data_IF_417958687240
#
_entry.id   IF_417958687240
#
_cell.length_a   1.000
_cell.length_b   1.000
_cell.length_c   1.000
_cell.angle_alpha   90.00
_cell.angle_beta   90.00
_cell.angle_gamma   90.00
#
_symmetry.space_group_name_H-M   'P 1'
#
loop_
_entity.id
_entity.type
_entity.pdbx_description
1 polymer ?
#
# COMPACT_ATOMS: atom_id res chain seq x y z
N UNK A 1 18.34 -7.12 13.08
CA UNK A 1 18.37 -6.57 11.72
C UNK A 1 19.83 -7.03 11.57
N UNK A 2 20.96 -7.47 11.35
CA UNK A 2 22.53 -7.56 10.72
C UNK A 2 22.62 -6.15 10.10
N UNK A 3 23.97 -6.18 10.12
CA UNK A 3 24.46 -5.16 9.08
C UNK A 3 24.30 -4.74 7.57
N UNK A 4 24.44 -6.17 6.93
CA UNK A 4 24.26 -6.59 5.43
C UNK A 4 22.84 -6.04 4.92
N UNK A 5 21.50 -6.61 6.28
CA UNK A 5 20.13 -5.73 6.49
C UNK A 5 19.48 -4.08 5.98
N UNK A 6 20.61 -3.66 6.83
CA UNK A 6 20.70 -2.64 6.92
C UNK A 6 21.29 -1.61 5.81
N UNK A 7 22.69 -2.20 4.90
CA UNK A 7 22.77 -1.39 4.13
C UNK A 7 21.89 -2.02 2.84
N UNK A 8 21.18 -3.00 2.70
CA UNK A 8 20.34 -3.75 1.20
C UNK A 8 19.43 -2.42 1.37
N UNK A 9 18.49 -1.98 2.52
CA UNK A 9 17.71 -0.90 2.24
C UNK A 9 18.10 0.64 2.07
N UNK A 10 19.67 0.99 2.83
CA UNK A 10 20.23 2.09 2.15
C UNK A 10 20.18 2.12 0.94
N UNK A 11 20.75 1.19 0.31
CA UNK A 11 20.96 1.19 -0.84
C UNK A 11 19.88 1.31 -1.94
N UNK A 12 18.81 0.37 -1.71
CA UNK A 12 17.52 1.10 -2.03
C UNK A 12 17.12 2.80 -1.86
N UNK A 13 17.43 3.21 -0.61
CA UNK A 13 17.03 4.49 -0.73
C UNK A 13 17.68 5.54 -1.55
N UNK A 14 19.37 4.90 -1.55
CA UNK A 14 20.04 5.33 -2.68
C UNK A 14 19.71 5.47 -3.96
N UNK A 15 19.19 4.15 -4.16
CA UNK A 15 18.83 4.47 -5.44
C UNK A 15 17.60 4.71 -6.37
N UNK A 16 16.52 5.19 -5.04
CA UNK A 16 15.27 6.21 -5.17
C UNK A 16 15.58 7.41 -5.55
N UNK A 17 16.37 8.20 -4.46
CA UNK A 17 16.76 9.01 -4.41
C UNK A 17 17.49 9.40 -6.07
N UNK A 18 18.48 8.43 -6.44
CA UNK A 18 19.26 8.72 -7.58
C UNK A 18 18.17 8.80 -9.05
N UNK A 19 17.04 7.51 -8.76
CA UNK A 19 16.14 7.71 -10.13
C UNK A 19 15.01 8.97 -10.20
N UNK A 20 15.25 9.75 -8.94
CA UNK A 20 13.71 10.99 -8.94
C UNK A 20 14.60 11.94 -9.11
N UNK A 21 15.94 12.26 -9.44
CA UNK A 21 16.89 13.40 -9.42
C UNK A 21 17.34 13.51 -11.19
N UNK A 22 17.65 11.97 -11.07
CA UNK A 22 18.02 11.43 -12.79
C UNK A 22 16.85 11.76 -13.86
N UNK A 23 15.56 11.02 -13.46
CA UNK A 23 14.58 10.18 -14.35
C UNK A 23 13.77 10.75 -13.68
N UNK A 24 13.18 12.19 -13.55
CA UNK A 24 11.56 12.27 -12.78
C UNK A 24 10.45 11.33 -13.62
N UNK A 25 10.43 11.65 -14.58
CA UNK A 25 9.12 11.05 -15.13
C UNK A 25 9.12 9.33 -15.07
N UNK A 26 10.19 8.79 -15.11
CA UNK A 26 10.31 7.22 -14.80
C UNK A 26 9.77 6.74 -13.26
N UNK A 27 10.44 7.64 -12.83
CA UNK A 27 9.85 7.71 -11.15
C UNK A 27 8.59 7.94 -10.74
N UNK A 28 7.76 8.92 -11.12
CA UNK A 28 6.87 9.61 -11.57
C UNK A 28 6.12 8.44 -11.81
N UNK A 29 6.12 7.63 -13.18
CA UNK A 29 5.63 7.03 -13.62
C UNK A 29 5.27 5.35 -12.95
N UNK A 30 6.46 5.53 -11.76
CA UNK A 30 6.37 3.76 -11.43
C UNK A 30 5.50 4.09 -10.16
N UNK A 31 5.34 5.31 -9.51
CA UNK A 31 4.78 5.80 -8.23
C UNK A 31 2.65 6.26 -8.96
N UNK A 32 3.03 6.14 -10.10
CA UNK A 32 1.63 6.10 -10.88
C UNK A 32 0.67 4.71 -10.88
N UNK A 33 1.91 4.04 -11.28
CA UNK A 33 1.54 2.52 -11.67
C UNK A 33 1.41 1.94 -9.72
N UNK A 34 1.79 2.17 -8.66
CA UNK A 34 1.74 1.44 -7.71
C UNK A 34 0.35 2.14 -6.77
N UNK A 35 0.14 3.36 -7.29
CA UNK A 35 -1.27 3.55 -7.08
C UNK A 35 -1.96 3.23 -7.74
N UNK A 36 -2.30 2.99 -9.36
CA UNK A 36 -2.95 2.05 -9.41
C UNK A 36 -3.38 0.54 -9.52
N UNK A 37 -1.78 0.12 -8.89
CA UNK A 37 -2.49 -1.38 -8.30
C UNK A 37 -2.98 -1.19 -7.02
N UNK A 38 -2.99 -0.09 -6.04
CA UNK A 38 -3.76 -0.34 -5.02
C UNK A 38 -5.13 0.22 -4.76
N UNK A 39 -5.64 0.91 -6.02
CA UNK A 39 -6.90 0.65 -6.74
C UNK A 39 -7.53 -0.34 -7.09
N UNK A 40 -7.05 -1.29 -8.12
CA UNK A 40 -6.61 -2.64 -8.91
C UNK A 40 -7.32 -3.06 -7.24
N UNK A 41 -6.97 -3.33 -6.30
CA UNK A 41 -6.76 -4.70 -5.30
C UNK A 41 -7.84 -4.00 -4.61
N UNK A 42 -8.09 -2.49 -4.42
CA UNK A 42 -9.24 -1.66 -3.42
C UNK A 42 -10.57 -2.41 -4.62
N UNK A 43 -10.84 -2.45 -5.50
CA UNK A 43 -12.05 -3.03 -5.93
C UNK A 43 -12.17 -4.28 -5.80
N UNK A 44 -11.42 -4.90 -5.66
CA UNK A 44 -11.19 -6.42 -6.58
C UNK A 44 -11.58 -7.41 -4.46
N UNK A 45 -10.69 -6.22 -3.72
CA UNK A 45 -11.13 -6.94 -2.25
C UNK A 45 -12.61 -6.25 -2.07
N UNK A 46 -13.04 -5.55 -2.32
CA UNK A 46 -14.37 -5.04 -1.95
C UNK A 46 -15.73 -5.77 -2.91
N UNK A 47 -14.98 -6.01 -3.83
CA UNK A 47 -16.01 -6.54 -5.35
C UNK A 47 -16.41 -8.54 -5.19
N UNK A 48 -14.90 -8.96 -4.39
CA UNK A 48 -14.56 -10.14 -3.54
C UNK A 48 -15.81 -10.13 -2.62
N UNK A 49 -15.52 -9.03 -1.34
CA UNK A 49 -15.97 -9.48 -0.05
C UNK A 49 -17.36 -9.12 0.14
N UNK A 50 -17.93 -8.13 -1.11
CA UNK A 50 -19.25 -8.35 -1.39
C UNK A 50 -20.34 -9.29 -1.55
N UNK A 51 -19.30 -10.04 -2.41
CA UNK A 51 -20.34 -11.20 -2.98
C UNK A 51 -20.01 -12.35 -1.31
N UNK A 52 -19.01 -12.85 -0.81
CA UNK A 52 -18.80 -13.60 0.22
C UNK A 52 -19.58 -13.16 1.29
N UNK A 53 -19.81 -11.70 1.28
CA UNK A 53 -20.93 -10.79 2.70
C UNK A 53 -22.28 -11.15 2.48
N UNK A 54 -22.89 -11.85 0.89
CA UNK A 54 -24.32 -11.91 1.04
C UNK A 54 -24.33 -13.55 1.59
N UNK A 55 -23.42 -14.28 1.08
CA UNK A 55 -23.49 -15.60 1.68
C UNK A 55 -23.12 -16.21 2.97
N UNK A 56 -21.90 -15.88 3.22
CA UNK A 56 -20.93 -15.66 4.85
C UNK A 56 -20.81 -14.31 4.87
N UNK A 57 -21.64 -13.69 5.65
CA UNK A 57 -20.84 -12.13 6.41
C UNK A 57 -19.77 -12.13 7.12
N UNK A 58 -19.32 -13.12 7.70
CA UNK A 58 -17.89 -13.00 8.63
C UNK A 58 -17.26 -13.51 7.73
N UNK A 59 -17.16 -14.17 6.90
CA UNK A 59 -15.82 -14.66 5.91
C UNK A 59 -15.56 -13.45 4.83
N UNK A 60 -16.32 -12.40 4.30
CA UNK A 60 -16.49 -11.49 3.51
C UNK A 60 -15.41 -10.75 4.01
N UNK A 61 -15.19 -10.19 5.00
CA UNK A 61 -14.23 -8.94 5.46
C UNK A 61 -12.51 -10.12 5.23
N UNK A 62 -12.92 -11.02 5.93
CA UNK A 62 -11.59 -12.01 5.65
C UNK A 62 -10.83 -11.81 4.09
N UNK A 63 -11.65 -12.65 3.47
CA UNK A 63 -11.62 -13.04 2.24
C UNK A 63 -11.17 -11.46 1.61
N UNK A 64 -11.91 -10.47 1.62
CA UNK A 64 -11.48 -9.32 1.51
C UNK A 64 -10.25 -8.55 1.71
N UNK A 65 -9.61 -8.65 2.32
CA UNK A 65 -8.41 -8.45 3.12
C UNK A 65 -7.32 -9.62 2.86
N UNK A 66 -7.77 -10.78 2.77
CA UNK A 66 -6.70 -11.56 2.11
C UNK A 66 -6.13 -11.20 0.88
N UNK A 67 -7.37 -10.49 -0.10
CA UNK A 67 -7.54 -10.31 -1.65
C UNK A 67 -6.37 -9.05 -2.00
N UNK A 68 -6.47 -8.49 -0.62
CA UNK A 68 -6.30 -6.96 -0.94
C UNK A 68 -4.74 -7.24 -1.01
N UNK A 69 -4.06 -7.68 -0.43
CA UNK A 69 -2.44 -7.93 -0.45
C UNK A 69 -1.69 -8.30 -1.83
N UNK A 70 -2.69 -8.78 -2.84
CA UNK A 70 -2.78 -8.65 -4.19
C UNK A 70 -1.95 -6.99 -4.56
N UNK A 71 -2.29 -6.21 -4.02
CA UNK A 71 -1.92 -4.42 -4.35
C UNK A 71 0.03 -4.27 -4.19
N UNK A 72 0.63 -4.86 -2.74
CA UNK A 72 2.03 -4.97 -2.61
C UNK A 72 2.83 -6.51 -3.03
N UNK A 73 2.02 -7.11 -3.54
CA UNK A 73 2.31 -8.13 -4.55
C UNK A 73 2.67 -7.44 -5.87
N UNK A 74 1.55 -7.07 -6.76
CA UNK A 74 2.16 -6.20 -7.62
C UNK A 74 3.16 -5.23 -7.69
N UNK A 75 3.18 -4.34 -6.79
CA UNK A 75 4.01 -3.42 -6.60
C UNK A 75 5.61 -4.17 -6.08
N UNK A 76 5.77 -5.03 -5.83
CA UNK A 76 7.05 -5.51 -5.20
C UNK A 76 7.62 -6.42 -6.30
N UNK A 77 6.80 -7.09 -7.17
CA UNK A 77 6.76 -8.18 -8.46
C UNK A 77 7.41 -7.56 -9.49
N UNK A 78 6.10 -6.14 -9.77
CA UNK A 78 6.21 -5.40 -11.02
C UNK A 78 7.00 -4.05 -10.63
N UNK A 79 7.81 -3.31 -9.78
CA UNK A 79 8.32 -2.58 -9.62
C UNK A 79 7.64 -0.96 -9.67
N UNK A 80 6.79 -1.15 -8.03
CA UNK A 80 6.08 0.13 -8.23
C UNK A 80 6.79 1.40 -6.91
N UNK A 81 6.78 2.14 -6.95
CA UNK A 81 6.83 3.16 -6.02
C UNK A 81 6.00 3.52 -5.31
N UNK A 82 5.92 2.97 -3.59
CA UNK A 82 4.57 2.94 -3.24
C UNK A 82 4.86 3.93 -1.98
N UNK A 83 4.53 4.95 -1.51
CA UNK A 83 4.47 5.95 -0.44
C UNK A 83 4.93 5.49 0.65
N UNK A 84 3.62 4.74 1.34
CA UNK A 84 4.25 4.12 2.72
C UNK A 84 5.16 2.97 3.03
N UNK A 85 5.74 2.25 1.93
CA UNK A 85 6.84 1.73 1.69
C UNK A 85 8.57 2.70 1.42
N UNK A 86 7.74 3.79 0.45
CA UNK A 86 9.10 4.94 0.66
C UNK A 86 8.91 5.49 1.82
N UNK A 87 8.30 5.77 3.02
CA UNK A 87 8.35 6.17 4.37
C UNK A 87 10.11 5.66 4.95
N UNK A 88 9.67 4.15 5.26
CA UNK A 88 10.27 3.48 5.86
C UNK A 88 11.66 3.55 4.96
N UNK A 89 12.18 2.95 3.51
CA UNK A 89 13.18 3.44 2.85
C UNK A 89 14.10 4.08 2.93
N UNK A 90 12.99 5.53 2.41
CA UNK A 90 14.29 6.71 2.78
C UNK A 90 14.00 7.37 4.26
N UNK A 91 13.27 6.61 5.35
CA UNK A 91 13.74 6.90 6.71
C UNK A 91 15.14 6.63 7.24
N UNK A 92 15.56 5.37 6.76
CA UNK A 92 16.47 4.45 7.03
C UNK A 92 17.62 5.21 6.32
N UNK A 93 17.73 5.60 4.85
CA UNK A 93 18.41 6.37 4.56
C UNK A 93 19.17 7.02 4.28
N UNK A 94 18.40 7.72 5.25
CA UNK A 94 18.40 9.26 6.03
C UNK A 94 18.92 9.51 7.38
N UNK A 95 18.46 8.20 8.00
CA UNK A 95 19.68 7.83 9.37
C UNK A 95 20.77 6.90 8.97
N UNK A 96 20.75 6.55 8.13
CA UNK A 96 21.97 6.05 7.86
C UNK A 96 23.16 6.72 7.27
N UNK A 97 22.49 8.14 6.99
CA UNK A 97 23.42 9.10 6.19
C UNK A 97 23.28 8.95 4.42
N UNK A 98 22.98 7.99 4.20
CA UNK A 98 23.28 7.67 3.23
C UNK A 98 22.56 8.51 1.78
N UNK A 99 21.43 9.26 1.89
CA UNK A 99 20.91 10.42 1.43
C UNK A 99 20.37 11.26 2.92
N UNK A 100 19.52 12.40 1.83
CA UNK A 100 19.49 13.26 2.97
C UNK A 100 18.14 13.31 3.43
N UNK A 101 17.65 14.50 4.12
CA UNK A 101 16.17 14.25 4.70
C UNK A 101 15.18 15.42 3.21
N UNK A 102 16.42 16.17 2.96
CA UNK A 102 15.70 16.49 1.94
C UNK A 102 15.01 15.65 0.86
N UNK A 103 16.13 14.40 0.29
CA UNK A 103 15.76 13.64 -0.91
C UNK A 103 14.73 13.08 -0.20
N UNK A 104 14.63 12.81 0.95
CA UNK A 104 13.52 11.70 1.59
C UNK A 104 12.23 12.05 1.44
N UNK A 105 12.03 13.71 1.82
CA UNK A 105 10.97 14.47 1.31
C UNK A 105 10.37 14.91 -0.12
N UNK A 106 11.59 14.69 -0.83
CA UNK A 106 11.24 14.80 -2.24
C UNK A 106 10.81 13.12 -2.43
N UNK A 107 11.30 12.59 -2.21
CA UNK A 107 10.46 10.93 -2.58
C UNK A 107 9.40 10.83 -2.73
N UNK A 108 9.30 11.33 -1.00
CA UNK A 108 7.94 10.89 -0.71
C UNK A 108 6.84 11.69 -1.31
N UNK A 109 6.74 13.14 -1.57
CA UNK A 109 5.92 14.14 -2.35
C UNK A 109 5.71 13.35 -3.56
N UNK A 110 6.90 12.74 -4.60
CA UNK A 110 6.48 12.86 -5.87
C UNK A 110 5.76 11.10 -5.35
N UNK A 111 6.06 10.53 -4.93
CA UNK A 111 5.26 9.28 -5.01
C UNK A 111 4.08 9.36 -4.20
N UNK A 112 3.74 10.28 -3.23
CA UNK A 112 2.32 10.37 -2.76
C UNK A 112 1.65 10.78 -3.68
N UNK A 113 2.06 11.70 -4.48
CA UNK A 113 1.36 12.37 -5.83
C UNK A 113 1.05 11.36 -6.88
N UNK A 114 2.11 10.88 -7.12
CA UNK A 114 1.88 9.67 -8.15
C UNK A 114 0.84 8.30 -7.46
N UNK A 115 0.86 8.14 -6.70
CA UNK A 115 0.17 6.87 -5.88
C UNK A 115 -1.45 7.62 -6.14
N UNK A 116 -1.67 8.88 -5.60
CA UNK A 116 -2.92 9.62 -5.83
C UNK A 116 -3.32 9.35 -7.15
N UNK A 117 -2.52 9.97 -8.38
CA UNK A 117 -3.42 10.43 -9.90
C UNK A 117 -3.46 8.74 -10.07
N UNK A 118 -2.60 7.51 -10.03
CA UNK A 118 -2.57 6.27 -10.47
C UNK A 118 -4.07 6.18 -9.98
N UNK A 119 -4.37 6.04 -8.45
CA UNK A 119 -5.87 5.75 -7.88
C UNK A 119 -7.17 6.09 -8.71
N UNK A 120 -6.75 7.68 -9.21
CA UNK A 120 -7.73 8.30 -9.94
C UNK A 120 -8.00 8.62 -11.20
N UNK A 121 -6.71 7.56 -11.82
CA UNK A 121 -6.97 7.24 -13.15
C UNK A 121 -7.65 5.60 -13.26
N UNK A 122 -7.29 4.79 -12.04
CA UNK A 122 -8.52 3.25 -12.45
C UNK A 122 -9.64 4.17 -11.59
N UNK A 123 -10.06 5.28 -10.66
CA UNK A 123 -11.17 4.97 -10.55
C UNK A 123 -12.07 5.81 -11.09
N UNK A 124 -11.67 6.78 -12.42
CA UNK A 124 -12.34 7.02 -13.53
C UNK A 124 -12.46 6.13 -14.76
N UNK A 125 -12.01 5.50 -14.86
CA UNK A 125 -11.49 3.80 -16.04
C UNK A 125 -12.64 3.43 -14.91
N UNK A 126 -13.15 2.59 -13.93
CA UNK A 126 -13.66 1.60 -13.51
C UNK A 126 -15.30 2.32 -13.42
N UNK A 127 -15.90 3.40 -12.91
CA UNK A 127 -16.91 4.65 -13.47
C UNK A 127 -17.38 4.50 -14.68
N UNK A 128 -16.16 5.18 -15.51
CA UNK A 128 -16.36 5.26 -17.49
C UNK A 128 -16.96 3.83 -17.87
N UNK A 129 -16.33 2.50 -17.07
CA UNK A 129 -16.68 1.10 -17.40
C UNK A 129 -18.54 0.59 -17.49
N UNK A 130 -18.66 1.63 -16.51
CA UNK A 130 -20.24 1.18 -16.30
C UNK A 130 -20.22 0.27 -14.66
N UNK A 131 -19.13 0.01 -14.09
CA UNK A 131 -18.96 -0.54 -13.67
C UNK A 131 -19.35 -0.75 -11.62
N UNK A 132 -20.14 0.36 -11.70
CA UNK A 132 -21.37 0.80 -10.45
C UNK A 132 -21.94 0.04 -9.92
N UNK A 133 -22.59 -1.19 -10.38
CA UNK A 133 -23.14 -1.97 -9.77
C UNK A 133 -22.55 -2.46 -7.90
N UNK A 134 -21.57 -2.22 -7.91
CA UNK A 134 -20.98 -1.89 -6.30
C UNK A 134 -21.26 -1.26 -5.56
N UNK A 135 -21.88 0.18 -6.51
CA UNK A 135 -21.82 1.66 -5.12
C UNK A 135 -21.83 2.16 -4.19
N UNK A 136 -23.00 0.77 -3.99
CA UNK A 136 -23.54 1.05 -2.53
C UNK A 136 -22.33 0.30 -1.46
N UNK A 137 -22.13 -0.71 -1.70
CA UNK A 137 -20.98 -1.14 -1.03
C UNK A 137 -19.62 -0.47 -0.42
N UNK A 138 -19.22 0.53 -1.62
CA UNK A 138 -17.86 1.18 -1.63
C UNK A 138 -18.84 2.32 -0.47
N UNK A 139 -20.25 3.30 -1.31
CA UNK A 139 -20.48 4.54 -0.19
C UNK A 139 -20.73 4.19 1.16
N UNK A 140 -21.14 2.61 1.68
CA UNK A 140 -21.03 2.18 3.14
C UNK A 140 -19.51 2.30 3.73
N UNK A 141 -18.64 1.82 2.92
CA UNK A 141 -17.19 1.71 3.27
C UNK A 141 -16.62 3.04 3.44
N UNK A 142 -16.47 3.70 2.84
CA UNK A 142 -15.93 5.22 2.25
C UNK A 142 -16.78 6.30 3.65
N UNK A 143 -18.17 6.14 3.70
CA UNK A 143 -18.80 6.67 5.12
C UNK A 143 -18.37 6.48 6.11
N UNK A 144 -18.27 5.04 6.78
CA UNK A 144 -17.69 4.51 8.02
C UNK A 144 -16.33 5.22 8.02
N UNK A 145 -15.28 5.08 6.64
CA UNK A 145 -14.13 5.52 7.25
C UNK A 145 -13.70 7.10 7.67
N UNK A 146 -14.80 7.79 7.22
CA UNK A 146 -15.04 9.41 6.85
C UNK A 146 -15.55 9.84 8.76
N UNK A 147 -16.47 8.81 9.13
CA UNK A 147 -16.75 8.82 10.39
C UNK A 147 -15.93 8.57 11.38
N UNK A 148 -14.37 8.37 11.49
CA UNK A 148 -13.88 8.43 12.27
C UNK A 148 -12.93 9.38 12.64
N UNK A 149 -12.95 9.62 13.91
CA UNK A 149 -11.99 11.36 14.58
C UNK A 149 -10.79 11.10 14.27
N UNK A 150 -10.56 12.09 13.74
CA UNK A 150 -8.89 12.14 13.49
C UNK A 150 -7.85 11.72 14.02
N UNK A 151 -7.97 11.63 15.23
CA UNK A 151 -7.25 11.20 16.54
C UNK A 151 -6.52 9.51 16.11
N UNK A 152 -8.23 9.05 16.25
CA UNK A 152 -7.98 7.07 15.89
C UNK A 152 -7.89 7.16 14.60
N UNK A 153 -7.70 8.02 13.21
CA UNK A 153 -7.52 7.80 11.82
C UNK A 153 -5.93 7.73 11.98
N UNK A 154 -5.53 8.73 12.65
CA UNK A 154 -3.75 8.96 12.86
C UNK A 154 -3.18 7.53 13.49
N UNK A 155 -3.76 7.29 14.80
CA UNK A 155 -3.45 6.24 15.33
C UNK A 155 -3.17 4.53 14.25
N UNK A 156 -4.24 4.94 13.71
CA UNK A 156 -4.57 3.64 12.85
C UNK A 156 -3.71 3.58 11.44
N UNK A 157 -3.70 5.13 11.02
CA UNK A 157 -2.53 5.22 10.14
C UNK A 157 -1.34 4.68 10.34
N UNK A 158 -0.73 4.82 11.44
CA UNK A 158 0.44 4.39 11.85
C UNK A 158 0.71 2.78 12.09
N UNK A 159 -0.49 2.50 12.91
CA UNK A 159 -0.38 0.75 12.59
C UNK A 159 -0.17 0.42 11.64
N UNK A 160 -1.24 1.08 10.36
CA UNK A 160 -1.39 0.07 8.96
C UNK A 160 0.24 0.59 8.42
N UNK A 161 0.80 1.56 8.24
CA UNK A 161 1.79 2.00 7.85
C UNK A 161 3.05 0.72 8.47
N UNK A 162 2.72 0.82 9.35
CA UNK A 162 3.91 -0.58 10.19
C UNK A 162 4.13 -1.48 9.82
N UNK A 163 2.69 -2.18 9.68
CA UNK A 163 2.68 -3.31 8.67
C UNK A 163 3.01 -3.85 7.69
N UNK A 164 2.51 -2.55 6.94
CA UNK A 164 3.44 -2.64 5.28
C UNK A 164 4.49 -2.29 5.49
N UNK A 165 5.02 -1.24 6.46
CA UNK A 165 6.64 -1.48 6.54
C UNK A 165 7.56 -2.65 6.45
N UNK A 166 6.84 -3.66 7.67
CA UNK A 166 7.35 -4.58 8.00
C UNK A 166 7.38 -6.24 6.87
N UNK A 167 6.53 -5.75 5.83
CA UNK A 167 6.13 -6.88 4.91
C UNK A 167 6.83 -6.29 3.94
N UNK A 168 7.60 -5.04 3.81
CA UNK A 168 8.14 -4.60 2.45
C UNK A 168 9.73 -5.63 3.16
N UNK A 169 10.07 -4.79 4.66
CA UNK A 169 11.33 -5.46 4.89
C UNK A 169 12.00 -6.53 4.89
N UNK A 170 10.45 -7.52 5.44
CA UNK A 170 10.62 -8.73 4.98
C UNK A 170 10.90 -9.49 3.65
N UNK A 171 10.06 -8.67 2.71
CA UNK A 171 10.21 -8.83 0.81
C UNK A 171 12.03 -8.73 1.07
N UNK A 172 12.25 -7.59 1.11
CA UNK A 172 14.17 -7.32 1.03
C UNK A 172 14.64 -8.45 1.50
N UNK A 173 14.52 -8.83 2.52
CA UNK A 173 15.44 -9.88 3.83
C UNK A 173 15.25 -11.43 3.07
N UNK A 174 14.05 -11.76 2.60
CA UNK A 174 13.98 -13.08 2.15
C UNK A 174 14.20 -13.63 0.93
N UNK A 175 15.21 -14.51 0.45
CA UNK A 175 16.16 -15.05 -0.52
C UNK A 175 14.71 -15.77 -1.62
N UNK A 176 13.71 -16.36 -1.33
CA UNK A 176 12.61 -17.20 -1.90
C UNK A 176 11.53 -16.35 -2.15
N UNK A 177 10.98 -16.68 -3.16
CA UNK A 177 9.77 -15.97 -3.66
C UNK A 177 8.60 -16.54 -3.05
N UNK A 178 8.23 -17.45 -2.88
CA UNK A 178 7.57 -18.02 -2.03
C UNK A 178 7.18 -17.41 -0.43
N UNK A 179 8.63 -17.36 0.08
CA UNK A 179 8.48 -16.84 1.48
C UNK A 179 8.12 -15.28 1.50
N UNK A 180 9.02 -14.53 0.25
CA UNK A 180 8.31 -13.30 -0.31
C UNK A 180 6.65 -12.88 -0.32
N UNK A 181 6.22 -13.32 -0.93
CA UNK A 181 4.94 -13.83 -1.25
C UNK A 181 3.93 -14.46 0.30
N UNK A 182 4.39 -14.64 0.83
CA UNK A 182 3.48 -15.37 2.18
C UNK A 182 3.93 -14.54 3.19
N UNK A 183 5.03 -13.80 3.36
CA UNK A 183 4.79 -12.60 4.34
C UNK A 183 4.32 -11.59 4.03
N UNK A 184 3.99 -10.68 2.45
CA UNK A 184 3.18 -9.94 2.33
C UNK A 184 2.15 -10.28 2.45
N UNK A 185 1.45 -11.58 2.21
CA UNK A 185 -0.09 -11.62 2.13
C UNK A 185 -0.39 -11.61 3.56
N UNK A 186 0.50 -12.25 4.79
CA UNK A 186 0.33 -12.15 5.75
C UNK A 186 0.07 -10.77 6.75
N UNK A 187 1.18 -9.90 6.21
CA UNK A 187 1.39 -8.32 6.75
C UNK A 187 0.54 -7.85 6.57
N UNK A 188 -0.32 -7.62 5.10
CA UNK A 188 -0.74 -6.53 4.63
C UNK A 188 -2.32 -6.91 4.67
N UNK A 189 -2.99 -8.35 5.12
CA UNK A 189 -3.90 -8.90 5.14
C UNK A 189 -4.22 -8.58 6.37
N UNK A 190 -3.65 -8.54 7.68
CA UNK A 190 -4.31 -8.30 8.47
C UNK A 190 -4.22 -6.76 8.90
N UNK A 191 -3.21 -5.62 8.37
CA UNK A 191 -3.38 -4.59 8.02
C UNK A 191 -5.09 -3.98 7.71
N UNK A 192 -5.55 -4.59 6.32
CA UNK A 192 -6.52 -5.04 6.18
C UNK A 192 -7.31 -4.96 6.44
N UNK A 193 -7.58 -6.38 7.46
CA UNK A 193 -8.49 -6.64 8.46
C UNK A 193 -9.15 -5.47 9.34
N UNK A 194 -8.04 -5.03 9.94
CA UNK A 194 -7.92 -4.19 10.90
C UNK A 194 -8.45 -3.16 10.59
N UNK A 195 -8.30 -2.07 9.42
CA UNK A 195 -8.73 -1.09 9.08
C UNK A 195 -10.41 -1.40 8.76
N UNK A 196 -10.90 -2.65 9.00
CA UNK A 196 -12.85 -3.10 9.01
C UNK A 196 -13.30 -3.19 9.77
N UNK A 197 -12.70 -3.87 10.50
CA UNK A 197 -12.96 -4.25 12.23
C UNK A 197 -13.81 -3.45 13.24
N UNK A 198 -13.00 -2.06 13.24
CA UNK A 198 -12.98 -1.09 14.51
C UNK A 198 -14.61 0.01 13.58
N UNK A 199 -15.36 -0.27 12.73
CA UNK A 199 -16.45 0.18 12.24
C UNK A 199 -18.31 -1.15 13.00
N UNK A 200 -17.63 -2.26 13.05
CA UNK A 200 -19.06 -2.94 13.50
C UNK A 200 -18.69 -3.59 15.10
N UNK A 201 -17.73 -2.91 16.19
CA UNK A 201 -17.66 -3.63 17.21
C UNK A 201 -17.66 -2.38 18.78
N UNK A 202 -18.20 -1.43 18.04
CA UNK A 202 -18.02 -0.23 19.10
C UNK A 202 -19.99 0.52 18.80
#
# INVERSE_FOLDING_TARGET
MNYEDVQKVSNAAKAKSNLVNTNFFKYFIRAVMAGFFIDVAMIYSNVVGNVFSKTMPEWGKFVGALVFSIAVLLISFVGGELFTGNNMVMAFGAYDKQVSWKEAGKVWGVSYLGNFVGCAILALLFVGAGASGTADYFAGFIGNKLSIPLGQMFFRAVLCNFFVCLGVLCGMKLKSDAGRFLMIVMSVSYTHLRAHETAANL
#
